data_IF_871532229654
#
_entry.id   IF_871532229654
#
_cell.length_a   1.000
_cell.length_b   1.000
_cell.length_c   1.000
_cell.angle_alpha   90.00
_cell.angle_beta   90.00
_cell.angle_gamma   90.00
#
_symmetry.space_group_name_H-M   'P 1'
#
loop_
_entity.id
_entity.type
_entity.pdbx_description
1 polymer ?
#
# COMPACT_ATOMS: atom_id res chain seq x y z
N UNK A 1 -17.09 3.84 12.05
CA UNK A 1 -16.58 2.90 13.83
C UNK A 1 -17.00 1.67 13.37
N UNK A 2 -17.70 1.31 12.47
CA UNK A 2 -17.87 -0.27 12.37
C UNK A 2 -16.31 -1.21 11.51
N UNK A 3 -15.99 -0.18 10.68
CA UNK A 3 -15.11 -0.42 9.60
C UNK A 3 -13.74 -0.72 10.73
N UNK A 4 -13.43 0.00 11.09
CA UNK A 4 -12.05 0.44 12.48
C UNK A 4 -12.16 -1.08 13.38
N UNK A 5 -13.45 -0.87 14.08
CA UNK A 5 -13.43 -2.43 14.88
C UNK A 5 -13.11 -3.55 13.86
N UNK A 6 -14.08 -3.97 13.07
CA UNK A 6 -13.61 -5.05 11.93
C UNK A 6 -11.89 -5.26 11.67
N UNK A 7 -11.83 -4.24 11.34
CA UNK A 7 -10.50 -4.29 10.78
C UNK A 7 -9.12 -5.08 12.13
N UNK A 8 -9.72 -4.25 13.34
CA UNK A 8 -9.13 -4.30 14.53
C UNK A 8 -8.82 -5.84 14.78
N UNK A 9 -10.60 -6.60 14.18
CA UNK A 9 -10.50 -8.09 14.69
C UNK A 9 -10.63 -8.89 13.98
N UNK A 10 -9.87 -8.20 12.52
CA UNK A 10 -9.67 -9.25 11.77
C UNK A 10 -8.29 -9.89 12.16
N UNK A 11 -8.00 -11.34 10.79
CA UNK A 11 -6.83 -11.91 11.05
C UNK A 11 -5.95 -11.57 9.92
N UNK A 12 -6.81 -10.79 8.76
CA UNK A 12 -6.00 -10.38 7.79
C UNK A 12 -7.04 -9.90 6.92
N UNK A 13 -6.62 -9.02 5.75
CA UNK A 13 -7.67 -7.81 5.30
C UNK A 13 -7.24 -8.97 3.57
N UNK A 14 -8.52 -9.32 2.82
CA UNK A 14 -7.91 -9.67 1.60
C UNK A 14 -8.38 -8.53 0.47
N UNK A 15 -7.57 -8.56 -0.24
CA UNK A 15 -7.53 -7.40 -1.08
C UNK A 15 -7.61 -8.52 -2.79
N UNK A 16 -8.72 -8.84 -3.43
CA UNK A 16 -8.43 -9.55 -4.45
C UNK A 16 -8.73 -8.74 -5.92
N UNK A 17 -8.86 -7.24 -5.77
CA UNK A 17 -8.62 -6.78 -6.90
C UNK A 17 -7.46 -6.01 -7.23
N UNK A 18 -7.80 -5.78 -8.74
CA UNK A 18 -6.51 -4.68 -9.34
C UNK A 18 -6.93 -3.18 -8.92
N UNK A 19 -5.99 -2.70 -8.41
CA UNK A 19 -6.38 -1.33 -7.71
C UNK A 19 -4.95 -0.61 -8.26
N UNK A 20 -5.49 1.01 -8.46
CA UNK A 20 -4.20 1.74 -8.37
C UNK A 20 -3.41 2.27 -7.55
N UNK A 21 -3.36 2.62 -6.02
CA UNK A 21 -3.16 2.65 -4.67
C UNK A 21 -3.73 1.81 -3.70
N UNK A 22 -5.04 1.25 -3.98
CA UNK A 22 -5.70 0.49 -2.12
C UNK A 22 -5.25 0.94 -0.85
N UNK A 23 -6.01 2.08 -0.69
CA UNK A 23 -5.78 2.80 0.34
C UNK A 23 -6.59 2.09 1.96
N UNK A 24 -7.51 0.93 1.76
CA UNK A 24 -8.25 -0.02 2.17
C UNK A 24 -7.17 -1.28 2.51
N UNK A 25 -6.32 -1.44 1.76
CA UNK A 25 -5.30 -2.11 2.06
C UNK A 25 -4.02 -1.73 3.10
N UNK A 26 -3.36 -0.66 3.26
CA UNK A 26 -2.97 0.72 4.09
C UNK A 26 -3.94 0.81 5.76
N UNK A 27 -5.63 1.12 5.43
CA UNK A 27 -6.22 1.52 6.61
C UNK A 27 -6.17 -0.09 7.58
N UNK A 28 -5.87 -1.31 6.75
CA UNK A 28 -5.62 -2.76 7.31
C UNK A 28 -4.24 -2.59 7.86
N UNK A 29 -3.42 -2.21 7.33
CA UNK A 29 -1.87 -2.52 7.93
C UNK A 29 -1.63 -1.68 9.20
N UNK A 30 -2.04 -0.13 8.46
CA UNK A 30 -2.26 0.72 9.85
C UNK A 30 -3.26 0.22 11.16
N UNK A 31 -3.74 -0.63 11.15
CA UNK A 31 -4.61 -1.50 12.12
C UNK A 31 -3.92 -2.75 13.08
N UNK A 32 -2.60 -3.14 11.77
CA UNK A 32 -1.53 -4.10 12.27
C UNK A 32 -2.22 -5.06 11.41
N UNK A 33 -2.81 -5.20 10.29
CA UNK A 33 -3.55 -6.07 9.69
C UNK A 33 -2.49 -7.07 8.35
N UNK A 34 -1.98 -7.92 8.58
CA UNK A 34 -1.35 -8.50 7.16
C UNK A 34 -2.22 -8.24 6.00
N UNK A 35 -2.35 -8.26 5.05
CA UNK A 35 -2.74 -8.33 3.58
C UNK A 35 -2.51 -9.45 2.71
N UNK A 36 -3.94 -10.75 2.19
CA UNK A 36 -3.85 -10.94 0.71
C UNK A 36 -3.83 -10.46 -0.23
N UNK A 37 -2.88 -9.94 -1.34
CA UNK A 37 -3.70 -9.12 -2.59
C UNK A 37 -3.05 -10.08 -3.29
N UNK A 38 -4.00 -9.36 -4.65
CA UNK A 38 -3.84 -9.68 -6.01
C UNK A 38 -2.41 -9.23 -6.15
N UNK A 39 -1.16 -9.84 -6.80
CA UNK A 39 0.37 -9.66 -7.10
C UNK A 39 -0.04 -8.35 -8.17
N UNK A 40 -0.87 -7.44 -8.55
CA UNK A 40 -0.88 -6.38 -9.30
C UNK A 40 -1.00 -4.72 -9.16
N UNK A 41 -0.60 -3.72 -9.85
CA UNK A 41 -0.89 -2.39 -9.23
C UNK A 41 -0.82 -2.20 -7.96
N UNK A 42 -0.91 -1.12 -7.12
CA UNK A 42 -0.58 -0.70 -6.10
C UNK A 42 -0.57 -1.79 -5.03
N UNK A 43 -1.13 -2.53 -4.98
CA UNK A 43 -0.85 -3.85 -4.09
C UNK A 43 0.76 -3.81 -3.98
N UNK A 44 1.64 -3.53 -5.29
CA UNK A 44 2.60 -4.38 -5.27
C UNK A 44 3.98 -3.12 -4.68
N UNK A 45 3.09 -2.04 -4.79
CA UNK A 45 4.07 -0.54 -4.14
C UNK A 45 3.88 -0.83 -2.64
N UNK A 46 2.62 -0.92 -2.26
CA UNK A 46 2.26 -0.41 -1.26
C UNK A 46 2.57 -2.17 0.10
N UNK A 47 2.41 -3.47 -0.68
CA UNK A 47 2.31 -4.30 0.42
C UNK A 47 3.73 -5.17 0.19
N UNK A 48 4.64 -5.41 0.92
CA UNK A 48 6.23 -6.16 1.36
C UNK A 48 5.63 -7.67 1.88
N UNK A 49 5.71 -8.43 0.64
CA UNK A 49 5.62 -10.05 0.72
C UNK A 49 6.56 -10.65 2.09
N UNK A 50 5.95 -11.39 2.50
CA UNK A 50 6.34 -12.13 3.74
C UNK A 50 6.61 -10.89 5.16
N UNK A 51 6.35 -9.94 4.67
CA UNK A 51 6.34 -8.68 6.09
C UNK A 51 4.97 -8.40 6.31
N UNK A 52 4.57 -7.52 5.85
CA UNK A 52 3.35 -6.85 5.90
C UNK A 52 1.43 -7.49 4.81
N UNK A 53 2.37 -8.56 4.32
CA UNK A 53 1.16 -9.45 3.62
C UNK A 53 1.52 -10.55 2.55
N UNK A 54 0.75 -11.37 2.24
CA UNK A 54 1.20 -12.06 1.02
C UNK A 54 0.63 -11.73 -0.12
N UNK A 55 1.08 -12.34 -1.53
CA UNK A 55 0.72 -12.36 -2.51
C UNK A 55 -0.13 -13.56 -3.02
N UNK A 56 -1.26 -13.54 -3.95
CA UNK A 56 -1.52 -14.89 -5.30
C UNK A 56 -1.56 -13.61 -6.39
N UNK A 57 -1.34 -14.67 -7.24
CA UNK A 57 -0.66 -14.74 -8.48
C UNK A 57 -1.25 -14.17 -9.91
N UNK A 58 -2.22 -15.22 -9.91
CA UNK A 58 -3.99 -15.28 -10.31
C UNK A 58 -4.76 -14.87 -9.90
N UNK A 59 -5.58 -13.85 -10.44
CA UNK A 59 -6.67 -13.30 -10.32
C UNK A 59 -7.99 -14.53 -10.15
N UNK A 60 -7.80 -15.56 -10.28
CA UNK A 60 -8.86 -16.46 -9.61
C UNK A 60 -9.11 -17.38 -8.37
N UNK A 61 -10.61 -18.07 -8.12
CA UNK A 61 -10.67 -18.00 -6.69
C UNK A 61 -9.46 -19.29 -6.12
N UNK A 62 -9.18 -20.43 -7.01
CA UNK A 62 -8.10 -21.24 -6.88
C UNK A 62 -7.22 -20.74 -6.08
N UNK A 63 -6.11 -19.25 -6.50
CA UNK A 63 -4.94 -18.85 -6.30
C UNK A 63 -5.18 -18.21 -5.07
N UNK A 64 -6.53 -17.56 -4.71
CA UNK A 64 -6.34 -16.87 -3.42
C UNK A 64 -6.55 -18.00 -2.25
N UNK A 65 -7.53 -19.04 -2.66
CA UNK A 65 -7.78 -19.94 -2.03
C UNK A 65 -6.53 -20.80 -1.13
N UNK A 66 -5.85 -20.71 -2.08
CA UNK A 66 -4.16 -21.50 -1.73
C UNK A 66 -3.35 -20.71 -1.02
N UNK A 67 -3.44 -19.37 -1.48
CA UNK A 67 -2.85 -18.24 -0.69
C UNK A 67 -3.23 -17.90 0.90
N UNK A 68 -5.55 -17.88 0.85
CA UNK A 68 -5.57 -18.17 2.31
C UNK A 68 -4.88 -19.83 3.13
N UNK A 69 -5.38 -20.73 2.37
CA UNK A 69 -5.04 -22.14 3.29
C UNK A 69 -3.69 -21.82 3.70
N UNK A 70 -2.53 -21.27 3.04
CA UNK A 70 -0.92 -20.77 3.41
C UNK A 70 -0.72 -19.66 4.25
N UNK A 71 -1.88 -19.44 4.83
CA UNK A 71 -1.53 -18.29 5.63
C UNK A 71 -1.57 -18.36 7.01
N UNK A 72 -0.52 -18.33 7.83
CA UNK A 72 -0.65 -18.19 9.58
C UNK A 72 -0.57 -17.15 10.05
N UNK A 73 -1.96 -17.22 11.05
CA UNK A 73 -2.31 -15.64 11.29
C UNK A 73 -0.97 -15.31 12.67
N UNK A 74 -0.64 -16.54 12.85
CA UNK A 74 0.92 -16.17 14.23
C UNK A 74 2.05 -15.72 13.30
N UNK A 75 2.05 -15.61 12.17
CA UNK A 75 3.56 -15.29 11.92
C UNK A 75 3.42 -14.12 11.39
N UNK A 76 3.05 -12.66 11.94
CA UNK A 76 2.86 -11.70 11.54
C UNK A 76 3.15 -11.00 12.55
N UNK A 77 4.01 -9.41 12.48
CA UNK A 77 4.56 -8.83 13.66
C UNK A 77 3.72 -7.33 13.40
N UNK A 78 2.36 -7.56 14.33
CA UNK A 78 1.53 -5.98 13.65
C UNK A 78 2.37 -4.98 14.35
N UNK A 79 3.11 -4.41 15.06
CA UNK A 79 3.91 -3.56 15.00
C UNK A 79 4.47 -2.88 14.00
N UNK A 80 5.35 -4.33 13.44
CA UNK A 80 6.05 -3.69 11.97
C UNK A 80 5.01 -3.45 10.88
N UNK A 81 3.74 -4.52 11.21
CA UNK A 81 2.94 -3.68 9.53
C UNK A 81 2.75 -2.34 10.11
N UNK A 82 2.12 -2.12 11.36
CA UNK A 82 1.25 -0.51 11.49
C UNK A 82 2.81 0.30 11.32
N UNK A 83 3.83 0.39 11.96
CA UNK A 83 5.21 0.75 11.53
C UNK A 83 5.29 1.26 9.90
N UNK A 84 5.12 0.11 9.01
CA UNK A 84 5.13 0.24 7.55
C UNK A 84 4.42 1.22 7.17
N UNK A 85 2.93 1.35 7.68
CA UNK A 85 2.03 1.94 7.40
C UNK A 85 1.79 3.27 7.52
N UNK A 86 2.68 3.85 8.36
CA UNK A 86 2.62 4.89 8.78
C UNK A 86 3.76 5.79 7.57
N UNK A 87 3.99 5.27 6.62
CA UNK A 87 4.90 5.67 5.54
C UNK A 87 4.09 6.55 5.08
N UNK A 88 2.66 5.94 4.64
CA UNK A 88 1.38 6.49 3.69
C UNK A 88 0.57 7.44 4.54
N UNK A 89 1.06 8.31 5.67
CA UNK A 89 0.55 8.93 6.74
C UNK A 89 -0.42 10.12 5.61
N UNK A 90 -1.07 10.93 5.67
CA UNK A 90 -1.20 12.21 5.18
C UNK A 90 -0.27 13.21 5.36
N UNK A 91 0.01 12.81 6.35
CA UNK A 91 1.57 13.84 6.89
C UNK A 91 2.72 13.93 5.85
N UNK A 92 3.68 12.40 5.81
CA UNK A 92 4.36 12.26 4.88
C UNK A 92 3.72 12.44 3.67
N UNK A 93 2.62 11.86 2.97
CA UNK A 93 1.76 12.59 1.83
C UNK A 93 1.92 13.61 1.11
N UNK A 94 1.31 14.78 2.13
CA UNK A 94 1.55 15.84 2.23
C UNK A 94 2.89 17.09 1.85
N UNK A 95 4.10 16.54 2.52
CA UNK A 95 5.43 16.58 2.10
C UNK A 95 6.16 16.36 0.94
N UNK A 96 6.21 14.90 0.61
CA UNK A 96 6.60 14.15 -0.30
C UNK A 96 5.81 15.22 -1.43
N UNK A 97 4.32 15.36 -1.54
CA UNK A 97 3.74 16.58 -2.58
C UNK A 97 4.23 17.48 -2.93
N UNK A 98 4.57 18.17 -1.91
CA UNK A 98 5.03 19.37 -1.52
C UNK A 98 6.54 19.51 -2.33
N UNK A 99 7.37 19.03 -1.85
CA UNK A 99 8.74 18.71 -2.35
C UNK A 99 8.80 18.19 -3.82
N UNK A 100 8.19 17.09 -4.01
CA UNK A 100 7.46 17.17 -5.65
C UNK A 100 7.37 18.26 -6.42
N UNK A 101 6.31 18.91 -6.19
CA UNK A 101 5.52 20.10 -6.85
C UNK A 101 6.81 21.10 -6.93
N UNK A 102 6.98 21.71 -5.64
CA UNK A 102 8.10 22.03 -6.22
C UNK A 102 9.33 21.71 -6.45
N UNK A 103 9.91 20.57 -6.97
CA UNK A 103 10.87 20.10 -7.67
C UNK A 103 10.75 20.49 -8.83
N UNK A 104 9.76 20.23 -9.51
CA UNK A 104 9.53 19.84 -10.87
C UNK A 104 8.99 21.30 -11.19
N UNK A 105 8.71 22.33 -10.49
CA UNK A 105 8.28 23.53 -10.85
C UNK A 105 9.55 23.98 -11.08
N UNK A 106 10.81 23.78 -10.35
CA UNK A 106 12.49 24.21 -10.73
C UNK A 106 12.64 23.77 -11.75
N UNK A 107 12.44 22.77 -11.96
CA UNK A 107 13.16 21.95 -13.07
C UNK A 107 12.11 22.56 -14.42
N UNK A 108 11.17 22.51 -14.29
CA UNK A 108 10.18 23.86 -15.82
C UNK A 108 10.47 24.95 -15.37
N UNK A 109 10.89 25.61 -14.65
CA UNK A 109 11.72 27.06 -14.88
C UNK A 109 13.37 26.97 -15.44
N UNK A 110 13.96 26.38 -15.14
CA UNK A 110 15.11 26.22 -15.80
C UNK A 110 14.81 25.49 -17.60
N UNK A 111 14.16 24.67 -17.48
CA UNK A 111 13.47 24.23 -19.07
C UNK A 111 13.25 25.51 -19.63
N UNK A 112 12.38 26.60 -19.53
CA UNK A 112 11.78 27.84 -19.90
C UNK A 112 12.72 29.00 -20.11
N UNK A 113 13.64 28.91 -19.21
CA UNK A 113 14.99 29.43 -19.48
C UNK A 113 16.15 29.06 -20.27
N UNK A 114 16.24 27.64 -20.92
CA UNK A 114 16.92 27.06 -22.01
C UNK A 114 16.26 27.78 -23.18
N UNK A 115 14.43 27.49 -23.01
CA UNK A 115 13.93 27.35 -24.02
C UNK A 115 14.05 29.13 -24.76
N UNK A 116 13.98 30.39 -23.95
CA UNK A 116 14.26 31.62 -24.45
C UNK A 116 15.21 32.03 -25.01
N UNK A 117 16.21 31.40 -25.51
CA UNK A 117 17.13 31.47 -25.84
C UNK A 117 16.56 31.42 -27.69
N UNK A 118 15.31 31.35 -27.70
CA UNK A 118 14.88 31.58 -29.53
C UNK A 118 13.96 32.67 -29.95
#
# INVERSE_FOLDING_TARGET
>A
EQKIDLMNKALAFINPQLEDFGITAIESMAAGRPVIAYSAGGAQETVIDGETGIFFKKQTWESLFDAVLNFHPTNWDSAKIRTHAEKFSEEIFKEKMKKFVEDKYEEFKAGLVQNKLF
#
